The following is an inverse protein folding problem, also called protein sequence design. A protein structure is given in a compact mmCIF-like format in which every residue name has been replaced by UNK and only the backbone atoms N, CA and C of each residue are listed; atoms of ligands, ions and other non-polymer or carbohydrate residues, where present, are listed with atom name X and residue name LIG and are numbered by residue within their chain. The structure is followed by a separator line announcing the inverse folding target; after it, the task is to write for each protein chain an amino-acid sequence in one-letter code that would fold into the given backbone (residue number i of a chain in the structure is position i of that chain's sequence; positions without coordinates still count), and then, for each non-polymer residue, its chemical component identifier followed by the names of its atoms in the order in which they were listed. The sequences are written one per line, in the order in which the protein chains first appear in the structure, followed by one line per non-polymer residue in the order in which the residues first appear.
data_IF_377304208297
#
_entry.id   IF_377304208297
#
_cell.length_a   1.000
_cell.length_b   1.000
_cell.length_c   1.000
_cell.angle_alpha   90.00
_cell.angle_beta   90.00
_cell.angle_gamma   90.00
#
_symmetry.space_group_name_H-M   'P 1'
#
loop_
_entity.id
_entity.type
_entity.pdbx_description
1 polymer ?
#
# COMPACT_ATOMS: atom_id res chain seq x y z
N UNK A 1 -20.58 -0.55 -10.43
CA UNK A 1 -18.92 -1.31 -11.31
C UNK A 1 -18.70 -0.23 -12.71
N UNK A 2 -18.12 -0.05 -13.26
CA UNK A 2 -17.69 0.65 -14.55
C UNK A 2 -17.03 -0.29 -15.06
N UNK A 3 -17.41 -0.36 -16.15
CA UNK A 3 -16.41 -1.20 -17.72
C UNK A 3 -15.55 -0.06 -18.00
N UNK A 4 -14.46 -0.92 -18.16
CA UNK A 4 -13.10 0.13 -19.07
C UNK A 4 -12.62 -0.45 -20.09
N UNK A 5 -12.04 -0.11 -21.55
CA UNK A 5 -11.09 -1.27 -22.15
C UNK A 5 -9.62 -0.61 -21.51
N UNK A 6 -8.55 -0.86 -21.72
CA UNK A 6 -7.22 -0.58 -20.71
C UNK A 6 -6.14 -1.30 -21.91
N UNK A 7 -5.72 -0.74 -22.37
CA UNK A 7 -4.38 -1.45 -22.61
C UNK A 7 -3.03 -2.12 -21.38
N UNK A 8 -2.79 -3.48 -21.21
CA UNK A 8 -1.81 -3.59 -20.25
C UNK A 8 -0.82 -4.07 -20.79
N UNK A 9 0.20 -3.91 -20.05
CA UNK A 9 1.66 -4.62 -20.44
C UNK A 9 1.78 -6.03 -19.83
N UNK A 10 1.57 -7.53 -21.12
CA UNK A 10 1.12 -8.78 -20.23
C UNK A 10 2.49 -9.43 -19.62
N UNK A 11 3.82 -8.79 -19.74
CA UNK A 11 4.59 -9.25 -19.28
C UNK A 11 4.62 -8.66 -17.28
N UNK A 12 4.02 -7.75 -17.68
CA UNK A 12 4.06 -6.85 -16.31
C UNK A 12 2.56 -7.17 -15.32
N UNK A 13 1.79 -7.89 -16.42
CA UNK A 13 0.25 -8.47 -15.64
C UNK A 13 0.53 -10.23 -14.92
N UNK A 14 1.69 -10.59 -16.02
CA UNK A 14 2.06 -12.08 -15.24
C UNK A 14 3.19 -12.01 -14.23
N UNK A 15 3.97 -10.92 -14.20
CA UNK A 15 4.91 -10.94 -13.13
C UNK A 15 3.93 -10.43 -12.23
N UNK A 16 2.94 -9.93 -11.92
CA UNK A 16 2.11 -9.64 -10.80
C UNK A 16 1.39 -10.51 -10.37
N UNK A 17 0.59 -11.02 -11.19
CA UNK A 17 0.08 -12.24 -10.81
C UNK A 17 0.91 -13.90 -10.28
N UNK A 18 2.03 -13.77 -10.85
CA UNK A 18 3.15 -14.70 -9.96
C UNK A 18 2.69 -13.84 -8.84
N UNK A 19 3.64 -12.84 -8.11
CA UNK A 19 4.00 -12.65 -7.25
C UNK A 19 2.74 -12.60 -6.06
N UNK A 20 1.16 -11.84 -6.67
CA UNK A 20 0.09 -11.95 -5.76
C UNK A 20 -1.08 -12.84 -5.81
N UNK A 21 -0.54 -14.35 -6.27
CA UNK A 21 -1.41 -15.00 -6.90
C UNK A 21 -2.58 -14.84 -7.32
N UNK A 22 -3.27 -13.78 -7.80
CA UNK A 22 -4.76 -13.83 -8.22
C UNK A 22 -4.17 -13.66 -9.86
N UNK A 23 -5.58 -14.57 -10.10
CA UNK A 23 -5.91 -14.91 -11.28
C UNK A 23 -6.15 -13.70 -12.32
N UNK A 24 -7.35 -13.37 -11.64
CA UNK A 24 -8.14 -12.46 -12.94
C UNK A 24 -7.82 -10.92 -13.19
N UNK A 25 -7.62 -10.84 -14.36
CA UNK A 25 -7.21 -9.52 -14.55
C UNK A 25 -7.81 -8.64 -13.59
N UNK A 26 -9.43 -8.74 -14.12
CA UNK A 26 -10.41 -7.89 -12.93
C UNK A 26 -9.78 -7.29 -11.40
N UNK A 27 -9.18 -8.61 -10.89
CA UNK A 27 -9.32 -8.92 -9.68
C UNK A 27 -7.52 -7.78 -9.41
N UNK A 28 -6.88 -7.95 -10.01
CA UNK A 28 -5.87 -7.83 -9.95
C UNK A 28 -5.37 -6.09 -10.12
N UNK A 29 -6.27 -5.98 -10.95
CA UNK A 29 -6.07 -3.99 -11.06
C UNK A 29 -7.11 -3.95 -10.38
N UNK A 30 -8.40 -4.10 -9.71
CA UNK A 30 -8.66 -3.95 -8.03
C UNK A 30 -7.95 -3.83 -7.03
N UNK A 31 -7.29 -5.03 -6.94
CA UNK A 31 -6.28 -4.98 -5.91
C UNK A 31 -4.98 -3.78 -6.42
N UNK A 32 -4.55 -3.50 -7.09
CA UNK A 32 -3.84 -2.72 -7.79
C UNK A 32 -3.63 -1.28 -7.20
N UNK A 33 -5.42 -0.72 -7.43
CA UNK A 33 -5.42 0.37 -7.45
C UNK A 33 -5.42 0.67 -5.44
N UNK A 34 -6.48 -0.17 -4.99
CA UNK A 34 -5.92 -0.24 -3.56
C UNK A 34 -5.19 -0.29 -3.06
N UNK A 35 -4.08 -0.58 -3.30
CA UNK A 35 -2.46 -0.80 -2.90
C UNK A 35 -1.73 0.18 -3.12
N UNK A 36 -2.23 1.54 -3.95
CA UNK A 36 -1.72 2.91 -4.77
C UNK A 36 -2.10 3.46 -3.75
N UNK A 37 -3.66 3.34 -3.70
CA UNK A 37 -4.24 4.29 -2.25
C UNK A 37 -3.70 4.03 -1.27
N UNK A 38 -3.59 3.05 -0.59
CA UNK A 38 -2.65 2.56 0.65
C UNK A 38 -1.59 2.93 0.52
N UNK A 39 0.02 3.15 -0.33
CA UNK A 39 0.59 4.05 -0.25
C UNK A 39 0.61 5.49 -0.03
N UNK A 40 -0.25 5.80 -0.89
CA UNK A 40 -0.36 7.34 -1.11
C UNK A 40 -0.91 7.73 0.76
N UNK A 41 -1.82 6.93 1.40
CA UNK A 41 -2.22 7.45 2.36
C UNK A 41 -1.24 7.16 3.29
N UNK A 42 -0.05 6.38 3.88
CA UNK A 42 0.98 5.82 4.41
C UNK A 42 1.80 7.42 4.26
N UNK A 43 2.44 7.69 2.86
CA UNK A 43 2.53 9.07 2.68
C UNK A 43 2.37 9.78 3.26
N UNK A 44 1.12 10.22 3.10
CA UNK A 44 0.34 11.71 4.06
C UNK A 44 0.45 11.68 5.57
N UNK A 45 0.88 10.64 5.97
CA UNK A 45 1.50 10.38 7.46
C UNK A 45 2.76 11.19 8.08
N UNK A 46 3.57 10.65 6.56
CA UNK A 46 5.10 11.43 6.88
C UNK A 46 4.60 13.18 6.76
N UNK A 47 3.94 13.22 6.54
CA UNK A 47 3.67 15.16 6.48
C UNK A 47 3.18 15.34 7.87
N UNK A 48 2.79 15.07 8.71
CA UNK A 48 2.74 14.69 9.94
C UNK A 48 4.27 15.08 10.87
N UNK A 49 4.83 14.60 10.12
CA UNK A 49 6.49 14.35 10.73
C UNK A 49 7.13 15.69 11.42
N UNK A 50 6.82 16.47 12.36
CA UNK A 50 7.22 17.97 13.02
C UNK A 50 6.23 18.69 12.66
N UNK A 51 4.77 18.13 12.47
CA UNK A 51 4.26 19.26 12.51
C UNK A 51 3.33 18.94 13.53
N UNK A 52 3.06 17.61 14.52
CA UNK A 52 2.47 17.13 15.75
C UNK A 52 3.46 16.66 16.95
N UNK A 53 3.49 17.48 18.00
CA UNK A 53 4.30 17.36 19.24
C UNK A 53 4.05 15.72 19.60
N UNK A 54 4.88 14.73 19.95
CA UNK A 54 5.28 13.87 20.19
C UNK A 54 5.09 13.42 21.87
N UNK A 55 4.13 13.40 22.90
CA UNK A 55 3.88 13.62 23.88
C UNK A 55 4.02 11.71 24.48
N UNK A 56 4.83 11.46 25.12
CA UNK A 56 5.78 9.95 26.02
C UNK A 56 7.52 10.14 25.75
N UNK A 57 7.19 9.47 26.61
CA UNK A 57 8.77 8.46 26.77
C UNK A 57 9.11 7.17 25.95
N UNK A 58 10.31 7.40 25.21
CA UNK A 58 10.75 6.46 23.84
C UNK A 58 11.45 5.47 25.08
N UNK A 59 12.39 5.59 26.19
CA UNK A 59 13.12 4.80 26.92
C UNK A 59 11.88 3.70 27.81
N UNK A 60 10.83 4.51 28.16
CA UNK A 60 9.95 3.70 28.97
C UNK A 60 9.50 2.36 28.16
N UNK A 61 9.16 2.81 26.47
CA UNK A 61 8.11 2.02 26.19
C UNK A 61 9.03 1.01 25.73
N UNK A 62 10.70 1.11 25.93
CA UNK A 62 11.90 -0.07 25.47
C UNK A 62 11.99 -0.58 26.17
N UNK A 63 12.01 -0.05 27.97
CA UNK A 63 12.05 -1.52 28.99
C UNK A 63 11.39 -2.58 28.78
N UNK A 64 10.37 -2.21 28.27
CA UNK A 64 9.25 -2.98 28.56
C UNK A 64 9.38 -4.71 27.38
N UNK A 65 10.55 -4.27 26.49
CA UNK A 65 10.64 -5.51 25.54
C UNK A 65 11.89 -6.46 26.03
N UNK A 66 12.46 -6.53 27.11
CA UNK A 66 13.59 -7.46 27.64
C UNK A 66 12.75 -8.78 28.49
#
# INVERSE_FOLDING_TARGET
MRRTNVVLDDDLVAKCQKETGIRTLRTLIDHALHELLRHKRQKKVLELKGAVRWEGDLEEWRKGRA
#
